data_IF_574801765816
#
_entry.id   IF_574801765816
#
_cell.length_a   1.000
_cell.length_b   1.000
_cell.length_c   1.000
_cell.angle_alpha   90.00
_cell.angle_beta   90.00
_cell.angle_gamma   90.00
#
_symmetry.space_group_name_H-M   'P 1'
#
loop_
_entity.id
_entity.type
_entity.pdbx_description
1 polymer ?
#
# COMPACT_ATOMS: atom_id res chain seq x y z
N UNK A 1 14.31 -23.50 3.67
CA UNK A 1 14.93 -22.35 5.32
C UNK A 1 16.01 -22.13 4.49
N UNK A 2 17.35 -22.97 4.84
CA UNK A 2 18.72 -22.59 4.45
C UNK A 2 18.88 -22.28 2.89
N UNK A 3 18.28 -23.01 2.12
CA UNK A 3 18.30 -23.05 0.71
C UNK A 3 17.78 -21.57 -0.37
N UNK A 4 16.79 -21.54 0.54
CA UNK A 4 16.11 -19.79 0.43
C UNK A 4 16.78 -18.57 0.50
N UNK A 5 17.49 -18.71 1.85
CA UNK A 5 17.98 -17.49 2.60
C UNK A 5 19.70 -17.46 1.71
N UNK A 6 19.99 -18.25 1.17
CA UNK A 6 21.00 -18.36 0.36
C UNK A 6 20.94 -17.86 -0.94
N UNK A 7 19.99 -18.31 -2.10
CA UNK A 7 19.53 -17.59 -3.01
C UNK A 7 18.97 -16.26 -2.73
N UNK A 8 18.44 -15.87 -2.03
CA UNK A 8 18.13 -14.49 -1.61
C UNK A 8 19.33 -13.79 -1.49
N UNK A 9 20.21 -13.58 -0.89
CA UNK A 9 21.68 -13.11 -0.63
C UNK A 9 22.46 -13.25 -1.67
N UNK A 10 22.44 -14.00 -2.64
CA UNK A 10 22.91 -14.22 -4.20
C UNK A 10 21.88 -13.07 -4.89
N UNK A 11 20.87 -12.54 -4.97
CA UNK A 11 20.03 -11.87 -5.89
C UNK A 11 20.45 -10.40 -5.21
N UNK A 12 20.64 -10.17 -3.72
CA UNK A 12 20.94 -9.00 -3.32
C UNK A 12 22.33 -8.54 -3.87
N UNK A 13 23.22 -9.41 -3.79
CA UNK A 13 24.77 -9.33 -3.91
C UNK A 13 25.07 -9.20 -5.49
N UNK A 14 23.93 -9.46 -6.36
CA UNK A 14 23.80 -9.35 -7.83
C UNK A 14 23.44 -7.88 -8.34
N UNK A 15 22.43 -7.26 -7.33
CA UNK A 15 21.62 -6.46 -7.64
C UNK A 15 22.74 -4.61 -7.55
N UNK A 16 23.45 -5.52 -6.25
CA UNK A 16 24.68 -4.28 -5.36
C UNK A 16 25.51 -4.03 -6.68
N UNK A 17 25.95 -5.45 -7.13
CA UNK A 17 27.04 -5.65 -8.31
C UNK A 17 26.79 -4.56 -9.13
N UNK A 18 25.45 -4.71 -9.94
CA UNK A 18 24.95 -3.74 -10.68
C UNK A 18 25.02 -2.73 -10.57
N UNK A 19 24.45 -1.92 -9.11
CA UNK A 19 24.29 -0.65 -8.96
C UNK A 19 25.76 -0.06 -8.71
N UNK A 20 26.67 -0.79 -8.41
CA UNK A 20 27.88 -0.05 -8.00
C UNK A 20 28.78 -0.07 -9.57
N UNK A 21 28.45 -0.45 -10.76
CA UNK A 21 28.41 0.07 -12.11
C UNK A 21 27.73 0.92 -12.88
N UNK A 22 26.64 1.54 -12.22
CA UNK A 22 25.52 2.29 -12.72
C UNK A 22 25.99 3.15 -12.49
N UNK A 23 25.97 4.37 -13.09
CA UNK A 23 25.81 5.88 -12.79
C UNK A 23 24.93 6.61 -12.77
N UNK A 24 24.07 6.53 -13.68
CA UNK A 24 22.32 7.04 -13.88
C UNK A 24 21.44 5.86 -13.29
N UNK A 25 20.70 6.28 -12.57
CA UNK A 25 19.80 5.35 -12.48
C UNK A 25 18.49 6.02 -12.12
N UNK A 26 17.45 5.19 -12.59
CA UNK A 26 15.92 5.53 -12.60
C UNK A 26 14.96 4.64 -11.67
N UNK A 27 14.34 4.66 -10.36
CA UNK A 27 13.56 4.00 -9.38
C UNK A 27 12.21 4.60 -10.07
N UNK A 28 11.39 3.09 -9.97
CA UNK A 28 10.08 3.24 -10.13
C UNK A 28 9.30 3.10 -9.42
N UNK A 29 8.04 3.09 -8.76
CA UNK A 29 7.26 2.55 -7.75
C UNK A 29 5.70 2.11 -8.80
N UNK A 30 5.26 1.83 -8.49
CA UNK A 30 3.63 0.80 -8.75
C UNK A 30 2.96 2.32 -9.08
N UNK A 31 1.88 2.14 -9.48
CA UNK A 31 0.63 2.76 -9.48
C UNK A 31 -0.62 3.04 -8.66
N UNK A 32 -0.93 3.57 -7.90
CA UNK A 32 -1.70 3.90 -7.01
C UNK A 32 -0.53 3.53 -5.13
N UNK A 33 0.11 4.59 -5.35
CA UNK A 33 1.65 3.98 -4.89
C UNK A 33 0.85 4.35 -3.21
N UNK A 34 1.28 3.34 -2.33
CA UNK A 34 1.57 2.92 -0.45
C UNK A 34 2.75 3.78 0.04
N UNK A 35 2.66 3.17 1.28
CA UNK A 35 3.85 3.65 2.26
C UNK A 35 4.67 3.07 1.85
N UNK A 36 5.22 1.18 1.33
CA UNK A 36 5.75 0.41 1.42
C UNK A 36 6.42 1.23 -0.41
N UNK A 37 5.88 1.09 -1.23
CA UNK A 37 6.65 1.59 -2.77
C UNK A 37 7.09 2.54 -1.83
N UNK A 38 6.84 4.01 -1.74
CA UNK A 38 7.46 5.04 -1.86
C UNK A 38 8.66 5.15 -0.69
N UNK A 39 8.23 4.79 0.33
CA UNK A 39 9.23 4.85 1.73
C UNK A 39 10.00 3.77 1.13
N UNK A 40 9.81 2.88 0.30
CA UNK A 40 11.12 1.94 0.05
C UNK A 40 12.20 2.69 -0.99
N UNK A 41 11.10 3.09 -2.07
CA UNK A 41 11.94 3.72 -3.38
C UNK A 41 12.70 5.40 -2.76
N UNK A 42 12.19 6.14 -2.02
CA UNK A 42 12.93 7.14 -1.63
C UNK A 42 14.24 6.87 -0.50
N UNK A 43 13.99 5.59 0.46
CA UNK A 43 14.93 5.12 0.94
C UNK A 43 16.43 4.89 0.50
N UNK A 44 16.03 3.99 -0.59
CA UNK A 44 17.21 3.57 -2.11
C UNK A 44 17.77 4.70 -2.75
N UNK A 45 16.79 5.56 -2.70
CA UNK A 45 17.16 6.63 -3.92
C UNK A 45 18.07 7.52 -2.45
N UNK A 46 18.09 7.53 -1.69
CA UNK A 46 18.81 8.32 -0.53
C UNK A 46 20.19 7.78 -0.08
N UNK A 47 19.80 6.40 -0.24
CA UNK A 47 21.37 5.58 0.11
C UNK A 47 22.57 6.01 -1.26
N UNK A 48 21.88 5.27 -2.43
CA UNK A 48 22.47 5.50 -3.75
C UNK A 48 22.88 7.09 -3.73
N UNK A 49 22.32 8.37 -3.81
CA UNK A 49 22.89 9.44 -3.93
C UNK A 49 23.63 9.56 -2.90
N UNK A 50 23.81 8.85 -1.42
CA UNK A 50 25.28 9.04 -1.06
C UNK A 50 26.52 8.54 -1.34
N UNK A 51 26.36 7.19 -2.45
CA UNK A 51 27.00 6.21 -3.22
C UNK A 51 27.45 7.04 -4.33
N UNK A 52 27.38 8.32 -4.44
CA UNK A 52 27.51 9.09 -5.78
C UNK A 52 26.84 9.01 -6.96
N UNK A 53 25.15 8.18 -6.91
CA UNK A 53 24.56 7.87 -7.99
C UNK A 53 23.88 9.03 -8.28
N UNK A 54 23.51 9.18 -9.58
CA UNK A 54 22.72 10.30 -10.42
C UNK A 54 21.35 9.26 -10.26
N UNK A 55 20.49 9.54 -8.72
CA UNK A 55 19.00 8.78 -8.83
C UNK A 55 18.03 9.82 -9.11
N UNK A 56 17.19 9.45 -9.70
CA UNK A 56 15.33 9.91 -10.03
C UNK A 56 14.88 8.93 -9.89
N UNK A 57 13.46 9.40 -9.37
CA UNK A 57 12.46 8.57 -8.71
C UNK A 57 11.34 9.17 -9.09
N UNK A 58 10.67 7.90 -9.63
CA UNK A 58 9.26 8.38 -11.02
C UNK A 58 8.28 7.46 -9.80
N UNK A 59 6.79 8.40 -10.30
CA UNK A 59 5.28 7.58 -9.76
C UNK A 59 4.46 7.90 -11.08
N UNK A 60 3.50 7.05 -11.31
CA UNK A 60 2.61 7.66 -12.62
C UNK A 60 1.69 8.35 -12.13
N UNK A 61 1.37 8.43 -10.46
CA UNK A 61 0.06 8.57 -9.41
C UNK A 61 0.67 9.83 -8.43
N UNK A 62 0.37 10.58 -8.17
CA UNK A 62 0.39 11.28 -6.83
C UNK A 62 0.62 10.86 -6.07
N UNK A 63 1.84 11.12 -5.42
CA UNK A 63 1.97 10.51 -3.66
C UNK A 63 1.61 11.12 -2.97
N UNK A 64 0.92 10.26 -2.02
CA UNK A 64 -0.18 10.75 -1.06
C UNK A 64 -0.08 11.76 -0.43
N UNK A 65 -0.39 12.40 0.14
CA UNK A 65 -0.39 13.94 1.24
C UNK A 65 0.31 13.32 2.76
N UNK A 66 0.13 12.20 2.59
CA UNK A 66 0.28 11.29 4.28
C UNK A 66 1.65 11.10 4.29
N UNK A 67 2.12 11.11 2.84
CA UNK A 67 3.61 10.71 3.06
C UNK A 67 4.49 11.55 2.23
N UNK A 68 3.88 12.84 2.00
CA UNK A 68 4.60 13.98 1.45
C UNK A 68 5.86 14.27 2.75
N UNK A 69 5.76 14.10 3.77
CA UNK A 69 6.53 14.49 5.03
C UNK A 69 7.64 13.44 5.00
N UNK A 70 7.67 12.37 3.91
CA UNK A 70 9.21 11.73 3.77
C UNK A 70 9.94 12.46 3.22
N UNK A 71 11.40 12.12 3.85
CA UNK A 71 12.47 13.06 3.23
C UNK A 71 12.69 12.62 1.40
N UNK A 72 13.08 13.04 0.67
CA UNK A 72 12.54 13.67 -0.99
C UNK A 72 11.77 13.24 -1.84
N UNK A 73 9.92 13.33 -1.03
CA UNK A 73 9.17 12.78 -1.34
C UNK A 73 8.96 13.93 -2.66
N UNK A 74 9.28 15.01 -2.79
CA UNK A 74 9.11 16.25 -3.38
C UNK A 74 9.59 16.32 -4.62
N UNK A 75 10.41 14.92 -4.45
CA UNK A 75 11.80 15.12 -5.69
C UNK A 75 10.83 13.78 -7.00
N UNK A 76 9.67 13.36 -6.69
CA UNK A 76 9.10 12.11 -7.24
C UNK A 76 8.18 13.03 -8.52
N UNK A 77 8.50 12.44 -9.57
CA UNK A 77 8.60 12.89 -11.16
C UNK A 77 7.28 11.75 -11.49
N UNK A 78 7.07 12.01 -12.49
CA UNK A 78 5.78 11.61 -13.21
C UNK A 78 6.77 11.11 -14.29
N UNK A 79 6.63 9.40 -14.91
CA UNK A 79 7.60 9.03 -15.95
C UNK A 79 8.10 9.67 -17.01
N UNK A 80 6.27 10.28 -17.43
CA UNK A 80 6.67 11.32 -19.18
C UNK A 80 7.18 12.34 -18.61
N UNK A 81 7.67 13.14 -17.79
CA UNK A 81 8.91 13.83 -17.83
C UNK A 81 10.18 13.76 -17.95
N UNK A 82 10.45 12.24 -18.29
CA UNK A 82 11.83 11.32 -18.53
C UNK A 82 12.14 10.95 -19.79
N UNK A 83 10.57 11.36 -20.79
CA UNK A 83 10.69 10.98 -22.48
C UNK A 83 11.80 10.92 -22.88
N UNK A 84 12.69 9.95 -23.29
CA UNK A 84 13.84 10.10 -24.44
C UNK A 84 14.75 10.12 -23.60
N UNK A 85 14.95 10.22 -21.98
CA UNK A 85 16.15 10.01 -21.10
C UNK A 85 16.86 8.33 -21.39
N UNK A 86 18.15 8.33 -20.98
CA UNK A 86 18.44 7.05 -20.88
C UNK A 86 18.96 6.93 -19.23
N UNK A 87 19.03 5.65 -19.10
CA UNK A 87 19.18 5.47 -17.86
C UNK A 87 20.40 3.82 -17.53
N UNK A 88 21.19 4.15 -17.05
CA UNK A 88 22.38 2.91 -17.08
C UNK A 88 21.47 1.78 -16.43
N UNK A 89 20.81 2.23 -14.93
CA UNK A 89 19.89 0.62 -14.49
C UNK A 89 18.55 1.70 -14.19
N UNK A 90 17.35 0.56 -14.66
CA UNK A 90 16.37 1.00 -14.00
C UNK A 90 16.11 -0.24 -12.67
N UNK A 91 15.44 0.62 -11.82
CA UNK A 91 15.05 -0.63 -10.74
C UNK A 91 13.41 -0.34 -10.71
N UNK A 92 12.88 -1.51 -11.08
CA UNK A 92 11.10 -1.45 -10.31
C UNK A 92 11.18 -1.51 -8.59
N UNK A 93 10.81 -0.85 -7.60
CA UNK A 93 10.32 -0.88 -5.94
C UNK A 93 9.52 -0.52 -5.76
N UNK A 94 8.91 -2.54 -5.01
CA UNK A 94 7.86 -2.74 -4.63
C UNK A 94 6.55 -3.17 -5.91
N UNK A 95 6.69 -3.53 -6.77
CA UNK A 95 6.29 -3.60 -8.06
C UNK A 95 6.06 -5.18 -8.34
N UNK A 96 4.88 -5.88 -8.06
CA UNK A 96 4.03 -6.79 -8.34
C UNK A 96 4.10 -7.45 -9.64
N UNK A 97 4.10 -6.61 -10.62
CA UNK A 97 3.66 -7.08 -11.86
C UNK A 97 4.61 -5.78 -12.89
N UNK A 98 4.77 -5.87 -14.47
CA UNK A 98 5.19 -5.15 -14.84
C UNK A 98 3.86 -4.07 -15.20
N UNK A 99 2.58 -4.52 -15.31
CA UNK A 99 1.58 -3.75 -15.69
C UNK A 99 1.20 -2.76 -14.63
N UNK A 100 1.87 -2.95 -13.33
CA UNK A 100 1.99 -2.11 -12.25
C UNK A 100 2.42 -0.90 -12.30
N UNK A 101 3.59 -0.75 -13.24
CA UNK A 101 4.38 0.36 -13.17
C UNK A 101 3.52 1.32 -14.41
N UNK A 102 2.53 1.29 -14.58
CA UNK A 102 1.76 2.06 -15.53
C UNK A 102 2.48 2.63 -16.69
N UNK A 103 2.53 4.26 -16.52
CA UNK A 103 3.38 4.94 -17.68
C UNK A 103 5.11 4.80 -17.46
N UNK A 104 5.15 4.34 -16.03
CA UNK A 104 6.99 3.74 -15.69
C UNK A 104 7.53 2.70 -16.46
N UNK A 105 6.37 1.80 -17.39
CA UNK A 105 7.19 1.10 -17.87
C UNK A 105 7.94 1.43 -19.00
N UNK A 106 7.84 2.61 -19.91
CA UNK A 106 8.75 3.55 -20.60
C UNK A 106 9.89 3.67 -20.38
N UNK A 107 10.46 4.11 -18.80
CA UNK A 107 11.48 4.15 -18.07
C UNK A 107 12.53 2.30 -18.04
N UNK A 108 11.87 1.54 -18.04
CA UNK A 108 12.32 0.00 -18.46
C UNK A 108 12.66 -0.16 -19.43
N UNK A 109 12.11 0.17 -20.77
CA UNK A 109 12.28 0.45 -21.86
C UNK A 109 13.77 1.13 -22.42
N UNK A 110 13.83 1.98 -21.60
CA UNK A 110 14.97 3.28 -21.64
C UNK A 110 16.51 2.85 -21.14
N UNK A 111 16.23 1.90 -19.92
CA UNK A 111 17.62 1.38 -19.45
C UNK A 111 18.14 0.41 -20.01
N UNK A 112 19.92 0.69 -19.82
CA UNK A 112 20.44 -0.37 -20.49
C UNK A 112 20.18 -1.69 -19.61
N UNK A 113 20.39 -1.81 -18.26
CA UNK A 113 19.73 -2.95 -17.86
C UNK A 113 18.86 -2.47 -16.53
N UNK A 114 17.83 -3.54 -16.39
CA UNK A 114 16.45 -3.70 -15.52
C UNK A 114 16.82 -4.55 -14.16
N UNK A 115 16.37 -4.01 -13.43
CA UNK A 115 16.51 -4.89 -11.72
C UNK A 115 14.88 -4.43 -11.00
N UNK A 116 14.25 -5.57 -9.87
CA UNK A 116 13.30 -5.15 -9.60
C UNK A 116 13.91 -5.70 -7.97
N UNK A 117 13.39 -4.83 -6.84
CA UNK A 117 13.26 -5.31 -5.60
C UNK A 117 11.39 -5.46 -5.02
N UNK A 118 11.40 -6.39 -4.69
CA UNK A 118 9.82 -6.94 -3.94
C UNK A 118 9.57 -7.76 -3.06
N UNK A 119 8.37 -7.57 -2.17
CA UNK A 119 8.07 -8.83 -1.84
C UNK A 119 6.98 -9.61 -2.38
N UNK A 120 6.43 -9.38 -2.80
CA UNK A 120 5.06 -9.80 -3.85
C UNK A 120 5.30 -11.67 -4.02
N UNK A 121 4.79 -12.53 -3.34
CA UNK A 121 5.22 -14.05 -3.58
C UNK A 121 4.63 -14.43 -5.32
N UNK A 122 3.98 -13.53 -5.86
CA UNK A 122 2.87 -13.50 -7.22
C UNK A 122 3.69 -13.27 -8.08
N UNK A 123 5.45 -11.98 -7.80
CA UNK A 123 5.80 -12.17 -9.04
C UNK A 123 6.50 -12.45 -9.72
N UNK A 124 6.35 -12.43 -11.03
CA UNK A 124 6.67 -12.95 -12.12
C UNK A 124 8.16 -13.27 -12.18
N UNK A 125 9.00 -12.23 -11.91
CA UNK A 125 10.44 -11.88 -11.83
C UNK A 125 10.74 -11.25 -13.44
N UNK A 126 10.56 -10.51 -13.86
CA UNK A 126 9.94 -9.59 -14.87
C UNK A 126 11.46 -8.60 -15.40
N UNK A 127 12.33 -8.69 -14.59
CA UNK A 127 13.22 -7.72 -14.75
C UNK A 127 14.48 -8.37 -14.84
N UNK A 128 15.72 -7.82 -15.34
CA UNK A 128 17.13 -8.81 -15.52
C UNK A 128 17.65 -9.57 -14.32
N UNK A 129 17.62 -8.41 -13.02
CA UNK A 129 18.36 -9.20 -12.36
C UNK A 129 16.69 -8.55 -10.61
N UNK A 130 16.65 -10.03 -10.79
CA UNK A 130 15.20 -10.04 -9.48
C UNK A 130 15.62 -10.36 -7.87
N UNK A 131 15.37 -9.07 -6.76
CA UNK A 131 15.91 -8.93 -5.98
C UNK A 131 13.90 -9.33 -5.16
N UNK A 132 13.40 -10.83 -5.11
CA UNK A 132 12.19 -10.66 -5.07
C UNK A 132 12.01 -11.76 -3.58
N UNK A 133 11.51 -11.83 -2.33
CA UNK A 133 11.43 -12.55 -1.34
C UNK A 133 9.70 -12.42 -1.10
N UNK A 134 8.63 -13.47 -1.24
CA UNK A 134 7.38 -13.40 -0.72
C UNK A 134 7.11 -13.55 0.89
N UNK A 135 8.16 -14.18 1.71
CA UNK A 135 7.98 -14.30 3.11
C UNK A 135 8.72 -12.89 3.53
N UNK A 136 9.10 -12.00 3.26
CA UNK A 136 9.23 -10.62 3.46
C UNK A 136 8.25 -9.88 3.68
N UNK A 137 8.04 -9.24 5.25
CA UNK A 137 7.16 -8.20 5.64
C UNK A 137 6.75 -7.50 5.12
N UNK A 138 7.53 -6.79 3.72
CA UNK A 138 7.13 -5.28 3.30
C UNK A 138 9.29 -5.23 2.19
N UNK A 139 8.89 -4.54 1.23
CA UNK A 139 9.98 -4.52 0.46
C UNK A 139 10.58 -3.31 0.93
N UNK A 140 10.44 -2.72 2.33
CA UNK A 140 11.55 -1.95 2.76
C UNK A 140 12.83 -3.01 3.65
N UNK A 141 12.21 -3.88 4.08
CA UNK A 141 13.44 -4.81 4.20
C UNK A 141 14.35 -5.09 3.72
N UNK A 142 14.02 -5.75 2.41
CA UNK A 142 14.81 -5.96 1.42
C UNK A 142 15.77 -4.79 0.60
N UNK A 143 15.26 -3.60 0.87
CA UNK A 143 15.79 -2.30 0.61
C UNK A 143 16.77 -1.85 1.20
N UNK A 144 16.73 -2.12 3.08
CA UNK A 144 17.58 -2.19 3.90
C UNK A 144 18.74 -3.32 3.93
N UNK A 145 18.57 -4.84 3.31
CA UNK A 145 19.39 -5.63 2.99
C UNK A 145 20.58 -5.24 2.19
N UNK A 146 19.68 -4.36 0.88
CA UNK A 146 20.59 -3.92 -0.52
C UNK A 146 21.24 -2.85 0.02
N UNK A 147 20.99 -2.01 0.80
CA UNK A 147 21.31 -0.74 1.56
C UNK A 147 22.66 -1.14 2.49
N UNK A 148 22.81 -2.43 2.92
CA UNK A 148 23.37 -2.86 3.71
C UNK A 148 24.54 -3.97 3.29
N UNK A 149 24.25 -4.48 1.72
CA UNK A 149 25.35 -4.87 0.96
C UNK A 149 25.89 -4.09 0.45
N UNK A 150 25.29 -2.59 -0.11
CA UNK A 150 26.32 -1.48 -0.27
C UNK A 150 27.32 -0.52 0.46
N UNK A 151 27.23 -0.95 1.83
CA UNK A 151 27.88 -0.49 3.02
C UNK A 151 27.24 1.10 3.26
N UNK A 152 25.74 1.07 3.02
CA UNK A 152 24.98 2.13 3.36
C UNK A 152 25.14 2.19 5.01
N UNK A 153 25.56 3.34 5.53
CA UNK A 153 24.59 3.69 6.51
C UNK A 153 23.61 4.52 6.95
N UNK A 154 22.33 3.77 7.33
CA UNK A 154 21.13 4.59 7.55
C UNK A 154 21.60 5.19 8.43
N UNK A 155 20.38 6.44 8.20
CA UNK A 155 20.78 7.37 9.43
C UNK A 155 19.01 7.90 9.79
N UNK A 156 18.60 9.04 9.85
CA UNK A 156 17.85 9.09 10.43
C UNK A 156 16.44 9.53 9.07
N UNK A 157 16.82 9.67 8.15
CA UNK A 157 16.10 9.95 6.68
C UNK A 157 16.09 9.06 6.11
N UNK A 158 16.64 7.80 6.05
CA UNK A 158 16.62 6.51 5.51
C UNK A 158 15.99 5.96 6.33
N UNK A 159 15.83 6.24 7.91
CA UNK A 159 15.36 5.07 8.67
C UNK A 159 14.28 5.95 8.73
N UNK A 160 13.55 7.12 8.26
CA UNK A 160 11.78 7.36 8.43
C UNK A 160 11.62 6.81 6.98
N UNK A 161 12.09 7.21 6.13
CA UNK A 161 11.51 5.73 4.56
C UNK A 161 11.42 4.86 4.74
N UNK A 162 12.50 4.00 5.83
CA UNK A 162 12.08 2.35 5.76
C UNK A 162 11.26 1.81 6.79
N UNK A 163 10.87 2.89 7.91
CA UNK A 163 9.99 3.07 8.86
C UNK A 163 8.41 3.43 7.97
N UNK A 164 8.10 4.40 6.98
CA UNK A 164 6.98 4.01 6.57
C UNK A 164 6.77 2.82 5.66
N UNK A 165 7.61 2.39 5.08
CA UNK A 165 7.23 1.15 4.27
C UNK A 165 7.36 0.24 5.08
N UNK A 166 7.78 -0.17 6.14
CA UNK A 166 7.58 -1.51 7.20
C UNK A 166 6.38 -1.03 7.69
N UNK A 167 6.53 0.00 8.63
CA UNK A 167 4.79 -0.29 9.64
C UNK A 167 3.82 0.12 8.90
N UNK A 168 3.83 0.72 7.21
CA UNK A 168 2.76 -0.01 6.37
C UNK A 168 2.11 -0.63 5.84
N UNK A 169 3.09 -1.21 5.70
CA UNK A 169 2.75 -3.12 5.31
C UNK A 169 2.15 -3.88 6.42
N UNK A 170 2.96 -3.77 7.42
CA UNK A 170 2.64 -4.43 8.75
C UNK A 170 1.64 -3.96 9.35
N UNK A 171 0.80 -3.26 9.11
CA UNK A 171 -0.56 -2.56 9.65
C UNK A 171 -0.12 -1.96 11.13
N UNK A 172 1.32 -1.24 10.97
CA UNK A 172 1.72 -1.00 12.54
C UNK A 172 2.38 -1.88 13.13
N UNK A 173 2.77 -2.87 12.55
CA UNK A 173 3.43 -4.72 13.66
C UNK A 173 2.00 -5.43 14.02
N UNK A 174 0.87 -4.63 13.43
CA UNK A 174 -0.19 -5.57 14.06
C UNK A 174 -0.62 -6.86 13.47
N UNK A 175 -0.35 -7.04 12.04
CA UNK A 175 -0.46 -8.20 10.76
C UNK A 175 0.37 -9.66 11.05
N UNK A 176 -0.44 -10.57 10.48
CA UNK A 176 0.42 -11.72 10.60
C UNK A 176 1.09 -11.85 10.04
N UNK A 177 1.84 -10.85 8.75
CA UNK A 177 2.89 -11.09 7.89
C UNK A 177 4.13 -10.69 8.94
N UNK A 178 3.58 -9.87 10.05
CA UNK A 178 4.80 -9.28 10.86
C UNK A 178 5.94 -10.35 11.37
N UNK A 179 7.23 -10.30 10.89
CA UNK A 179 8.46 -11.31 11.19
C UNK A 179 9.06 -10.40 12.38
N UNK A 180 10.33 -11.58 13.17
CA UNK A 180 10.65 -11.06 14.04
C UNK A 180 12.03 -9.99 13.59
N UNK A 181 12.50 -10.30 12.04
CA UNK A 181 12.83 -9.06 10.99
C UNK A 181 12.82 -7.73 11.27
N UNK A 182 11.23 -7.47 10.82
CA UNK A 182 11.18 -6.29 11.16
C UNK A 182 10.78 -5.44 12.24
N UNK A 183 11.32 -6.45 13.54
CA UNK A 183 11.99 -5.82 14.40
C UNK A 183 12.97 -5.54 14.97
N UNK A 184 13.68 -6.65 14.51
CA UNK A 184 14.84 -6.04 14.42
C UNK A 184 15.73 -4.99 13.73
N UNK A 185 15.13 -4.52 12.15
CA UNK A 185 15.29 -3.69 11.30
C UNK A 185 14.37 -2.65 12.18
N UNK A 186 13.39 -2.68 12.85
CA UNK A 186 13.09 -1.34 13.87
C UNK A 186 14.15 -1.03 15.01
N UNK A 187 14.41 -1.95 15.34
CA UNK A 187 15.75 -1.50 16.85
C UNK A 187 16.72 -0.65 15.80
N UNK A 188 17.15 -0.86 14.75
CA UNK A 188 18.18 -0.42 14.08
C UNK A 188 18.00 1.17 13.77
N UNK A 189 16.41 1.08 12.97
CA UNK A 189 15.77 2.10 12.44
C UNK A 189 16.17 3.43 13.82
N UNK A 190 15.63 2.66 15.15
CA UNK A 190 15.23 3.87 16.26
C UNK A 190 17.17 4.24 16.32
N UNK A 191 17.67 3.34 16.53
CA UNK A 191 19.27 3.35 16.90
C UNK A 191 20.17 4.35 16.04
N UNK A 192 19.19 4.41 14.65
CA UNK A 192 19.86 5.82 13.42
C UNK A 192 19.38 6.98 13.73
N UNK A 193 18.03 7.02 14.93
CA UNK A 193 17.96 8.60 15.33
C UNK A 193 16.43 8.61 14.73
N UNK A 194 15.66 7.71 14.32
CA UNK A 194 14.17 7.48 13.50
C UNK A 194 13.44 8.09 14.78
N UNK A 195 12.68 9.27 14.30
CA UNK A 195 11.95 10.25 14.88
C UNK A 195 10.28 9.05 15.65
N UNK A 196 10.14 7.79 15.87
CA UNK A 196 9.37 7.01 15.70
C UNK A 196 8.03 7.46 16.10
N UNK A 197 7.99 8.58 17.50
CA UNK A 197 6.70 8.83 17.92
C UNK A 197 5.91 9.81 16.94
N UNK A 198 6.42 11.13 16.25
CA UNK A 198 6.33 11.64 15.07
C UNK A 198 6.14 11.12 14.04
N UNK A 199 6.64 10.34 13.65
CA UNK A 199 5.94 9.06 11.89
C UNK A 199 5.09 7.86 12.72
N UNK A 200 4.77 7.97 13.78
CA UNK A 200 3.72 6.69 13.89
C UNK A 200 2.24 8.20 14.06
N UNK A 201 2.40 9.09 14.46
CA UNK A 201 1.49 10.16 14.83
C UNK A 201 0.98 10.66 13.42
N UNK A 202 2.15 10.83 12.20
CA UNK A 202 1.16 11.08 10.95
C UNK A 202 0.98 10.32 10.17
N UNK A 203 1.76 8.93 10.18
CA UNK A 203 1.15 7.79 9.44
C UNK A 203 -0.16 7.50 9.52
N UNK A 204 -0.39 7.08 11.40
CA UNK A 204 -1.55 6.21 11.57
C UNK A 204 -2.93 7.22 12.17
N UNK A 205 -1.91 8.34 12.96
CA UNK A 205 -2.81 8.65 14.01
C UNK A 205 -3.61 10.26 13.57
N UNK A 206 -2.66 10.80 12.76
CA UNK A 206 -3.10 12.33 12.60
C UNK A 206 -4.27 11.85 10.67
N UNK A 207 -5.50 12.52 11.28
CA UNK A 207 -6.39 12.80 10.43
C UNK A 207 -6.91 14.19 9.90
N UNK A 208 -7.58 14.77 8.89
CA UNK A 208 -7.79 15.80 8.53
C UNK A 208 -9.06 15.87 9.90
N UNK A 209 -9.71 16.88 9.28
CA UNK A 209 -10.60 17.33 10.40
C UNK A 209 -12.07 17.01 9.53
N UNK A 210 -12.11 16.98 8.22
CA UNK A 210 -13.03 16.44 7.29
C UNK A 210 -13.27 15.06 7.43
N UNK A 211 -12.04 14.36 7.51
CA UNK A 211 -12.41 13.03 7.92
C UNK A 211 -12.94 12.38 9.07
N UNK A 212 -12.72 13.00 10.13
CA UNK A 212 -13.25 12.71 11.49
C UNK A 212 -14.10 12.94 11.52
N UNK A 213 -15.13 14.16 11.24
CA UNK A 213 -16.37 14.89 10.98
C UNK A 213 -17.20 13.66 10.30
N UNK A 214 -16.60 13.49 9.14
CA UNK A 214 -17.26 12.22 7.63
C UNK A 214 -17.82 10.97 8.79
N UNK A 215 -16.54 10.47 9.45
CA UNK A 215 -16.76 9.09 10.39
C UNK A 215 -17.45 9.57 11.48
N UNK A 216 -17.71 10.49 12.10
CA UNK A 216 -19.07 10.92 12.91
C UNK A 216 -20.57 10.38 12.26
N UNK A 217 -20.70 10.86 11.01
CA UNK A 217 -21.68 11.20 10.42
C UNK A 217 -22.20 9.46 10.40
N UNK A 218 -20.87 8.53 9.48
CA UNK A 218 -20.84 7.52 9.41
C UNK A 218 -21.67 6.79 10.27
N UNK A 219 -20.98 6.58 11.39
CA UNK A 219 -21.24 5.96 12.99
C UNK A 219 -22.67 6.57 13.17
N UNK A 220 -23.15 7.45 12.95
CA UNK A 220 -24.89 7.90 13.32
C UNK A 220 -25.62 7.04 12.76
N UNK A 221 -25.14 6.26 11.45
CA UNK A 221 -26.17 5.55 10.66
C UNK A 221 -25.76 4.17 10.57
N UNK A 222 -24.82 3.42 11.69
CA UNK A 222 -24.63 2.57 11.89
C UNK A 222 -25.78 1.55 12.20
N UNK A 223 -25.45 0.33 11.71
CA UNK A 223 -26.44 -0.84 12.30
C UNK A 223 -26.14 -2.03 12.41
N UNK A 224 -26.26 -3.31 13.03
CA UNK A 224 -26.40 -4.44 13.10
C UNK A 224 -27.37 -5.20 12.35
N UNK A 225 -26.78 -6.25 11.99
CA UNK A 225 -27.69 -7.14 11.55
C UNK A 225 -26.82 -8.66 11.67
N UNK A 226 -27.47 -9.78 11.63
CA UNK A 226 -27.34 -11.15 11.66
C UNK A 226 -26.69 -11.43 12.96
N UNK A 227 -27.73 -10.93 13.91
CA UNK A 227 -27.09 -11.12 15.42
C UNK A 227 -25.81 -10.46 15.62
N UNK A 228 -25.66 -9.75 14.91
CA UNK A 228 -24.63 -8.52 15.17
C UNK A 228 -23.33 -8.86 14.87
N UNK A 229 -23.32 -9.69 13.68
CA UNK A 229 -21.92 -10.40 12.85
C UNK A 229 -21.90 -9.70 11.38
N UNK A 230 -23.03 -8.53 11.14
CA UNK A 230 -22.62 -7.29 9.70
C UNK A 230 -22.90 -6.20 10.22
N UNK A 231 -22.54 -5.17 9.84
CA UNK A 231 -22.08 -3.76 10.51
C UNK A 231 -22.80 -3.24 9.24
N UNK A 232 -23.48 -2.28 9.26
CA UNK A 232 -23.52 -1.48 7.69
C UNK A 232 -23.84 0.26 8.59
N UNK A 233 -23.13 0.83 7.44
CA UNK A 233 -22.83 2.30 7.61
C UNK A 233 -23.50 2.56 5.84
N UNK A 234 -23.78 4.40 6.45
CA UNK A 234 -24.09 4.78 5.50
C UNK A 234 -23.53 5.96 5.14
N UNK A 235 -23.00 6.58 3.83
CA UNK A 235 -22.79 8.46 3.86
C UNK A 235 -23.55 8.93 2.50
N UNK A 236 -23.93 9.86 2.65
CA UNK A 236 -24.80 10.38 1.56
C UNK A 236 -23.89 11.96 0.91
N UNK A 237 -24.38 12.59 -0.05
CA UNK A 237 -23.28 13.38 -1.03
C UNK A 237 -23.29 14.50 0.16
N UNK A 238 -24.61 14.76 0.79
CA UNK A 238 -25.18 15.51 2.31
C UNK A 238 -24.00 15.71 3.03
N UNK A 239 -23.94 14.44 3.40
CA UNK A 239 -23.03 14.15 4.47
C UNK A 239 -21.14 14.93 4.19
N UNK A 240 -21.05 14.74 2.86
CA UNK A 240 -19.73 15.12 2.17
C UNK A 240 -19.54 16.42 2.14
N UNK A 241 -20.64 17.48 1.87
CA UNK A 241 -20.65 18.75 1.72
C UNK A 241 -20.46 19.07 2.84
N UNK A 242 -21.64 18.99 3.63
CA UNK A 242 -21.63 19.32 5.90
C UNK A 242 -20.35 19.40 6.04
N UNK A 243 -19.47 18.02 6.26
CA UNK A 243 -18.29 17.69 6.37
C UNK A 243 -16.89 18.84 5.84
N UNK A 244 -17.31 19.38 4.92
CA UNK A 244 -16.58 19.55 3.48
C UNK A 244 -15.30 18.53 3.19
N UNK A 245 -15.61 17.18 3.05
CA UNK A 245 -14.98 16.30 3.07
C UNK A 245 -14.98 15.74 1.55
N UNK A 246 -13.58 14.95 1.29
CA UNK A 246 -13.68 14.60 0.10
C UNK A 246 -14.01 12.97 -0.24
N UNK A 247 -13.59 12.13 -1.28
CA UNK A 247 -14.43 10.65 -1.09
C UNK A 247 -13.51 10.05 -0.80
N UNK A 248 -12.17 10.35 -0.44
CA UNK A 248 -11.09 9.70 -0.12
C UNK A 248 -11.06 9.65 1.46
N UNK A 249 -11.56 10.44 2.20
CA UNK A 249 -11.82 10.70 3.11
C UNK A 249 -12.72 9.23 4.18
N UNK A 250 -13.54 8.80 3.68
CA UNK A 250 -14.10 7.78 3.52
C UNK A 250 -13.80 5.97 3.53
N UNK A 251 -12.29 6.10 2.94
CA UNK A 251 -12.24 5.18 2.43
C UNK A 251 -11.80 3.84 3.41
N UNK A 252 -10.97 4.42 4.48
CA UNK A 252 -10.75 3.73 5.90
C UNK A 252 -12.50 3.54 6.66
N UNK A 253 -13.29 4.23 6.91
CA UNK A 253 -14.69 3.96 7.81
C UNK A 253 -14.94 3.43 7.63
N UNK A 254 -14.90 2.17 7.05
CA UNK A 254 -15.66 0.89 6.77
C UNK A 254 -14.81 -0.37 7.91
N UNK A 255 -13.64 -0.04 8.46
CA UNK A 255 -13.28 -0.55 9.13
C UNK A 255 -13.52 -0.27 10.78
N UNK A 256 -13.83 0.70 11.05
CA UNK A 256 -14.95 1.04 12.39
C UNK A 256 -15.42 0.32 12.69
N UNK A 257 -16.55 -0.36 11.52
CA UNK A 257 -17.67 -1.30 11.37
C UNK A 257 -16.93 -2.76 12.17
N UNK A 258 -16.05 -2.60 11.72
CA UNK A 258 -15.33 -4.36 11.42
C UNK A 258 -14.95 -4.41 12.94
N UNK A 259 -13.88 -3.34 13.40
CA UNK A 259 -13.17 -3.51 14.99
C UNK A 259 -14.09 -3.42 15.80
N UNK A 260 -15.32 -3.94 15.87
CA UNK A 260 -16.76 -4.08 17.23
C UNK A 260 -16.45 -5.61 17.46
N UNK A 261 -16.36 -6.03 18.51
CA UNK A 261 -16.50 -7.21 19.23
C UNK A 261 -17.98 -8.37 18.81
N UNK A 262 -17.46 -9.28 18.13
CA UNK A 262 -18.70 -10.02 16.96
C UNK A 262 -19.21 -9.76 16.11
N UNK A 263 -18.26 -8.87 15.64
CA UNK A 263 -18.48 -8.56 13.89
C UNK A 263 -17.66 -9.08 13.46
N UNK A 264 -18.26 -9.89 11.92
CA UNK A 264 -17.24 -10.68 11.38
C UNK A 264 -17.15 -10.10 10.10
N UNK A 265 -18.38 -9.57 9.47
CA UNK A 265 -17.97 -8.50 7.98
C UNK A 265 -18.88 -7.00 8.47
N UNK A 266 -18.31 -6.28 7.71
CA UNK A 266 -19.13 -4.93 7.55
C UNK A 266 -18.80 -4.23 6.04
N UNK A 267 -19.62 -3.35 6.20
CA UNK A 267 -19.86 -2.73 4.47
C UNK A 267 -20.10 -1.43 5.04
N UNK A 268 -19.71 0.32 3.73
CA UNK A 268 -19.66 1.06 4.04
C UNK A 268 -20.21 1.42 2.55
N UNK A 269 -21.58 2.04 2.73
CA UNK A 269 -22.27 2.91 1.47
C UNK A 269 -22.15 4.30 1.31
N UNK A 270 -21.98 4.61 -0.05
CA UNK A 270 -21.37 5.73 0.28
C UNK A 270 -21.81 6.32 -1.29
N UNK A 271 -22.93 7.63 -1.62
CA UNK A 271 -23.29 8.05 -2.71
C UNK A 271 -22.21 8.92 -3.34
N UNK A 272 -21.95 8.88 -5.07
CA UNK A 272 -21.19 9.60 -5.83
C UNK A 272 -21.75 10.58 -6.73
N UNK A 273 -21.42 11.55 -7.07
CA UNK A 273 -21.65 12.69 -7.96
C UNK A 273 -21.98 12.06 -9.02
N UNK A 274 -21.68 11.18 -9.12
CA UNK A 274 -22.42 10.21 -11.06
C UNK A 274 -23.44 9.95 -10.42
N UNK A 275 -24.20 9.82 -9.65
CA UNK A 275 -25.28 9.34 -8.66
C UNK A 275 -25.52 7.43 -9.04
N UNK A 276 -24.34 7.02 -8.08
CA UNK A 276 -24.07 5.95 -8.27
C UNK A 276 -23.77 5.83 -6.79
N UNK A 277 -23.59 4.34 -5.92
CA UNK A 277 -23.60 4.23 -4.79
C UNK A 277 -21.99 2.97 -4.42
N UNK A 278 -21.21 3.80 -4.11
CA UNK A 278 -20.07 3.12 -3.75
C UNK A 278 -19.70 2.49 -2.68
N UNK A 279 -19.60 0.94 -2.65
CA UNK A 279 -19.35 0.02 -1.81
C UNK A 279 -18.28 -0.38 -1.18
N UNK A 280 -17.68 -0.29 0.02
CA UNK A 280 -16.49 -1.00 0.58
C UNK A 280 -17.06 -2.10 1.30
N UNK A 281 -16.08 -3.40 1.54
CA UNK A 281 -16.78 -4.04 1.71
C UNK A 281 -15.40 -4.63 2.78
N UNK A 282 -15.53 -5.14 3.90
CA UNK A 282 -14.21 -6.11 5.02
C UNK A 282 -15.15 -6.83 5.70
N UNK A 283 -14.22 -8.07 5.97
CA UNK A 283 -14.34 -9.30 6.73
C UNK A 283 -13.06 -9.77 7.61
N UNK A 284 -13.37 -9.95 8.50
CA UNK A 284 -12.44 -10.86 9.60
C UNK A 284 -12.48 -12.57 8.90
N UNK A 285 -10.78 -12.58 8.80
CA UNK A 285 -10.78 -14.44 8.32
C UNK A 285 -11.34 -15.69 9.22
N UNK A 286 -12.25 -16.35 8.70
CA UNK A 286 -11.78 -16.84 7.88
C UNK A 286 -13.33 -16.11 6.53
N UNK A 287 -13.90 -15.38 6.88
CA UNK A 287 -14.77 -14.64 6.33
C UNK A 287 -14.57 -14.25 4.93
N UNK A 288 -15.17 -14.22 4.05
CA UNK A 288 -14.81 -13.57 2.59
C UNK A 288 -16.02 -12.61 2.56
N UNK A 289 -15.60 -11.43 1.58
CA UNK A 289 -16.53 -10.15 0.96
C UNK A 289 -16.25 -10.33 -0.69
N UNK A 290 -14.95 -11.17 -1.18
CA UNK A 290 -15.39 -10.99 -2.57
C UNK A 290 -16.21 -11.69 -3.32
N UNK A 291 -16.47 -12.64 -2.84
CA UNK A 291 -17.90 -13.54 -3.83
C UNK A 291 -19.21 -12.49 -3.71
N UNK A 292 -19.16 -11.69 -2.79
CA UNK A 292 -20.20 -10.57 -2.69
C UNK A 292 -20.12 -9.56 -3.45
N UNK A 293 -19.02 -9.04 -3.41
CA UNK A 293 -18.40 -8.03 -4.29
C UNK A 293 -18.52 -8.31 -6.05
N UNK A 294 -17.92 -9.44 -6.29
CA UNK A 294 -18.33 -9.83 -7.41
C UNK A 294 -19.48 -10.98 -8.14
N UNK A 295 -20.61 -10.54 -7.53
CA UNK A 295 -22.28 -10.39 -7.63
C UNK A 295 -22.73 -9.31 -7.92
N UNK A 296 -22.39 -8.37 -8.13
CA UNK A 296 -22.15 -7.06 -8.56
C UNK A 296 -21.31 -6.21 -9.36
N UNK A 297 -20.58 -7.38 -9.60
CA UNK A 297 -19.53 -6.48 -10.86
C UNK A 297 -18.46 -6.57 -10.45
N UNK A 298 -17.81 -6.33 -9.22
CA UNK A 298 -16.90 -5.85 -8.19
C UNK A 298 -15.99 -6.65 -8.31
N UNK A 299 -14.91 -6.20 -7.05
CA UNK A 299 -13.72 -7.33 -6.71
C UNK A 299 -13.15 -7.21 -5.62
N UNK A 300 -12.01 -7.34 -5.67
CA UNK A 300 -11.07 -6.92 -4.53
C UNK A 300 -10.07 -8.47 -3.64
N UNK A 301 -9.80 -8.40 -2.49
CA UNK A 301 -9.44 -9.60 -2.22
C UNK A 301 -10.33 -9.93 -1.09
N UNK A 302 -10.24 -11.61 -0.75
CA UNK A 302 -11.23 -12.09 0.47
C UNK A 302 -12.01 -11.56 1.63
N UNK A 303 -10.96 -10.41 2.19
CA UNK A 303 -10.95 -9.47 3.09
C UNK A 303 -11.26 -7.98 3.34
N UNK A 304 -10.99 -7.67 1.69
CA UNK A 304 -11.52 -6.62 1.44
C UNK A 304 -11.71 -6.26 -0.33
N UNK A 305 -12.84 -5.89 -0.35
CA UNK A 305 -13.79 -5.89 -1.64
C UNK A 305 -14.52 -4.59 -1.80
N UNK A 306 -14.58 -4.49 -3.44
CA UNK A 306 -15.57 -3.15 -3.41
C UNK A 306 -16.58 -3.04 -4.57
N UNK A 307 -17.26 -2.80 -4.53
CA UNK A 307 -18.33 -2.53 -5.83
C UNK A 307 -18.83 -1.37 -5.97
N UNK A 308 -19.81 -1.16 -7.54
CA UNK A 308 -21.06 -0.04 -7.59
C UNK A 308 -21.78 -0.20 -7.73
N UNK A 309 -23.42 -0.06 -6.86
CA UNK A 309 -24.62 -0.22 -7.21
C UNK A 309 -24.74 0.89 -8.13
N UNK A 310 -26.28 0.99 -8.74
CA UNK A 310 -27.17 1.73 -9.11
C UNK A 310 -28.68 2.03 -8.07
N UNK A 311 -29.27 3.11 -8.29
CA UNK A 311 -30.45 2.90 -7.56
C UNK A 311 -29.95 3.88 -6.05
N UNK A 312 -30.83 4.13 -5.27
CA UNK A 312 -31.35 4.82 -4.07
C UNK A 312 -30.35 4.41 -3.32
N UNK A 313 -29.76 4.47 -2.04
CA UNK A 313 -28.54 4.20 -1.34
C UNK A 313 -29.47 3.05 -1.10
N UNK A 314 -30.79 3.12 0.07
CA UNK A 314 -31.47 2.32 1.01
C UNK A 314 -31.46 1.38 0.11
N UNK A 315 -32.20 0.95 -1.29
CA UNK A 315 -32.11 -0.35 -2.06
C UNK A 315 -30.54 -1.07 -1.95
N UNK A 316 -29.85 0.05 -2.06
CA UNK A 316 -28.50 -0.91 -2.17
C UNK A 316 -28.42 -1.21 -0.91
N UNK A 317 -28.35 -0.85 0.15
CA UNK A 317 -27.94 -1.78 1.24
C UNK A 317 -29.07 -2.52 1.48
N UNK A 318 -30.41 -2.69 1.52
CA UNK A 318 -30.63 -3.92 1.20
C UNK A 318 -29.93 -4.85 0.13
N UNK A 319 -30.01 -4.79 -0.79
CA UNK A 319 -28.98 -5.56 -1.35
C UNK A 319 -27.96 -6.39 -1.05
N UNK A 320 -27.11 -5.29 -0.26
CA UNK A 320 -25.23 -5.44 0.17
C UNK A 320 -25.87 -6.71 1.10
N UNK A 321 -26.27 -6.33 2.41
CA UNK A 321 -27.04 -6.80 3.22
C UNK A 321 -26.92 -8.35 2.52
N UNK A 322 -28.56 -8.62 2.08
CA UNK A 322 -28.48 -9.95 1.25
C UNK A 322 -27.17 -10.66 0.63
N UNK A 323 -26.62 -10.42 0.08
CA UNK A 323 -24.97 -10.98 -0.11
C UNK A 323 -24.49 -11.22 0.97
N UNK A 324 -24.23 -10.07 1.62
CA UNK A 324 -23.17 -10.40 3.00
C UNK A 324 -23.99 -11.72 3.87
N UNK A 325 -25.12 -11.69 4.32
CA UNK A 325 -26.01 -13.06 5.29
C UNK A 325 -25.62 -14.08 4.45
N UNK A 326 -25.97 -14.22 3.03
CA UNK A 326 -25.54 -15.18 2.22
C UNK A 326 -23.82 -15.40 1.93
N UNK A 327 -23.06 -14.88 2.40
CA UNK A 327 -21.24 -15.43 2.48
C UNK A 327 -21.14 -15.28 3.51
N UNK A 328 -21.57 -14.84 5.10
CA UNK A 328 -21.89 -15.52 6.31
C UNK A 328 -22.30 -16.86 6.75
N UNK A 329 -23.64 -17.12 5.93
CA UNK A 329 -23.72 -18.31 6.13
C UNK A 329 -23.90 -19.70 5.45
N UNK A 330 -22.97 -19.04 4.20
CA UNK A 330 -22.39 -20.67 3.09
C UNK A 330 -23.64 -20.27 2.16
N UNK A 331 -23.42 -20.95 0.87
CA UNK A 331 -24.80 -21.00 -0.24
C UNK A 331 -24.95 -22.29 0.81
N UNK A 332 -26.01 -22.37 1.45
CA UNK A 332 -27.05 -23.47 1.97
C UNK A 332 -27.93 -22.89 0.57
N UNK A 333 -28.00 -23.44 -1.00
CA UNK A 333 -29.05 -23.74 -1.66
C UNK A 333 -29.52 -25.63 -1.80
#
# INVERSE_FOLDING_TARGET
MRASIMTLSRKTDELAGLIRHSGRIALCSHVNPDGDTIGSMLALRLGLTRLGKAVEVFCQDKVPDSLLMLPGAESVRRPESAAGERYDLFIAVDVSDEKRLGSGSMLLAQAEHTAQVDHHGTNPCYAQVNSVDGEASATGLLVKELLDALGVRVDADIARCLYAAISTDTGNFAFACTTAEAFRVMAELMEAGLPLSEMNRRLFRQRARAQVLLLGRALDTLTFHEEGCITLMTLTLRDFAECAALPEHADTIVNFGLDMEGVRMAALLRETAEGKIKVSLRAVEPDRVDGAAASFGGGGHAQASGCTLDGPIDTAAERVLQALSRALHGDKA
#
